data_IF_051549305665
#
_entry.id   IF_051549305665
#
_cell.length_a   1.000
_cell.length_b   1.000
_cell.length_c   1.000
_cell.angle_alpha   90.00
_cell.angle_beta   90.00
_cell.angle_gamma   90.00
#
_symmetry.space_group_name_H-M   'P 1'
#
loop_
_entity.id
_entity.type
_entity.pdbx_description
1 polymer ?
#
# COMPACT_ATOMS: atom_id res chain seq x y z
N UNK A 1 -12.24 -7.70 14.76
CA UNK A 1 -11.38 -7.91 13.39
C UNK A 1 -11.65 -6.81 13.27
N UNK A 2 -10.45 -5.97 13.42
CA UNK A 2 -10.52 -4.93 12.06
C UNK A 2 -11.10 -4.96 10.46
N UNK A 3 -11.92 -4.00 10.18
CA UNK A 3 -12.57 -4.52 9.02
C UNK A 3 -11.74 -3.51 7.93
N UNK A 4 -11.13 -2.45 8.67
CA UNK A 4 -10.33 -1.14 7.79
C UNK A 4 -9.05 -0.98 8.07
N UNK A 5 -8.25 -0.56 7.02
CA UNK A 5 -6.59 -0.33 7.58
C UNK A 5 -6.75 1.20 6.74
N UNK A 6 -6.18 1.67 7.50
CA UNK A 6 -6.05 2.62 6.94
C UNK A 6 -4.57 3.36 6.56
N UNK A 7 -3.60 3.82 4.99
CA UNK A 7 -2.71 4.01 4.82
C UNK A 7 -2.44 5.41 4.70
N UNK A 8 -1.55 6.20 5.18
CA UNK A 8 -0.84 7.54 5.50
C UNK A 8 0.61 7.12 5.05
N UNK A 9 0.57 7.92 3.32
CA UNK A 9 1.57 8.47 2.93
C UNK A 9 2.05 9.99 3.30
N UNK A 10 3.23 10.26 4.17
CA UNK A 10 3.60 11.23 5.00
C UNK A 10 4.77 12.20 4.18
N UNK A 11 3.70 13.08 3.00
CA UNK A 11 4.57 14.16 2.67
C UNK A 11 5.64 15.06 3.54
N UNK A 12 6.81 15.61 2.72
CA UNK A 12 7.30 16.59 3.53
C UNK A 12 7.19 17.86 2.41
N UNK A 13 7.79 19.38 2.69
CA UNK A 13 7.42 20.37 2.39
C UNK A 13 7.12 20.39 0.57
N UNK A 14 7.35 19.96 -0.05
CA UNK A 14 7.64 19.65 -1.42
C UNK A 14 6.31 18.41 -1.92
N UNK A 15 6.08 17.42 -1.46
CA UNK A 15 4.94 16.20 -1.14
C UNK A 15 4.01 16.56 -0.58
N UNK A 16 3.11 15.99 -1.23
CA UNK A 16 1.86 15.70 -0.58
C UNK A 16 1.36 14.61 0.53
N UNK A 17 0.98 14.50 1.84
CA UNK A 17 0.40 14.15 2.75
C UNK A 17 -0.55 13.20 1.82
N UNK A 18 -0.84 11.97 2.04
CA UNK A 18 -2.22 11.46 1.25
C UNK A 18 -2.76 10.22 2.70
N UNK A 19 -3.82 10.44 2.55
CA UNK A 19 -4.80 9.46 3.86
C UNK A 19 -5.60 8.28 2.49
N UNK A 20 -6.23 7.00 2.53
CA UNK A 20 -6.49 6.15 2.59
C UNK A 20 -7.08 5.35 3.27
N UNK A 21 -8.33 4.67 2.82
CA UNK A 21 -9.10 4.00 3.89
C UNK A 21 -9.40 2.74 3.13
N UNK A 22 -9.04 0.96 3.51
CA UNK A 22 -9.33 0.57 2.53
C UNK A 22 -9.91 -0.31 3.66
N UNK A 23 -11.18 -0.92 3.65
CA UNK A 23 -12.15 -1.89 4.08
C UNK A 23 -11.87 -3.18 3.52
N UNK A 24 -11.65 -4.07 4.69
CA UNK A 24 -11.32 -5.82 3.95
C UNK A 24 -12.91 -6.60 3.99
N UNK A 25 -13.44 -7.01 2.97
CA UNK A 25 -14.55 -7.95 3.45
C UNK A 25 -14.37 -9.08 3.36
N UNK A 26 -15.05 -10.26 3.14
CA UNK A 26 -15.00 -11.40 3.20
C UNK A 26 -15.91 -11.55 2.44
N UNK A 27 -16.31 -12.70 1.62
CA UNK A 27 -17.17 -13.21 1.16
C UNK A 27 -16.92 -14.69 1.00
N UNK A 28 -17.82 -16.35 0.94
CA UNK A 28 -17.74 -17.34 0.58
C UNK A 28 -17.62 -17.24 -0.67
N UNK A 29 -16.32 -18.15 -1.36
CA UNK A 29 -16.02 -18.60 -2.60
C UNK A 29 -16.19 -19.95 -2.95
N UNK A 30 -15.46 -20.19 -3.80
CA UNK A 30 -15.78 -22.24 -3.99
C UNK A 30 -15.78 -23.21 -2.91
N UNK A 31 -16.02 -24.58 -2.92
CA UNK A 31 -16.14 -25.13 -1.98
C UNK A 31 -14.90 -25.90 -2.63
N UNK A 32 -14.32 -26.11 -1.39
CA UNK A 32 -12.82 -26.78 -1.11
C UNK A 32 -12.90 -28.32 -0.60
N UNK A 33 -12.64 -29.14 -1.74
CA UNK A 33 -13.29 -30.71 -1.75
C UNK A 33 -11.89 -31.61 -0.51
N UNK A 34 -10.97 -30.59 -0.77
CA UNK A 34 -9.87 -31.31 0.19
C UNK A 34 -9.73 -30.75 1.48
N UNK A 35 -10.27 -29.46 1.67
CA UNK A 35 -9.88 -28.90 3.17
C UNK A 35 -11.56 -29.17 3.51
N UNK A 36 -12.46 -29.73 2.97
CA UNK A 36 -14.08 -29.92 2.96
C UNK A 36 -14.58 -28.92 3.67
N UNK A 37 -14.43 -27.46 3.18
CA UNK A 37 -14.38 -26.33 3.46
C UNK A 37 -14.57 -25.31 2.39
N UNK A 38 -15.89 -24.17 2.55
CA UNK A 38 -16.02 -23.19 1.77
C UNK A 38 -14.83 -22.26 2.18
N UNK A 39 -14.01 -22.29 0.93
CA UNK A 39 -13.19 -20.79 0.47
C UNK A 39 -13.51 -19.58 0.83
N UNK A 40 -12.66 -18.88 1.84
CA UNK A 40 -12.61 -17.27 1.75
C UNK A 40 -12.27 -16.72 1.59
N UNK A 41 -12.88 -15.91 0.74
CA UNK A 41 -12.63 -14.79 -0.20
C UNK A 41 -12.47 -13.15 0.41
N UNK A 42 -11.00 -12.96 0.26
CA UNK A 42 -11.23 -11.61 0.77
C UNK A 42 -10.73 -10.85 -0.35
N UNK A 43 -11.71 -9.70 -0.35
CA UNK A 43 -11.66 -7.99 -1.05
C UNK A 43 -11.42 -7.04 -0.84
N UNK A 44 -10.93 -6.28 -1.33
CA UNK A 44 -10.57 -5.18 -0.52
C UNK A 44 -11.56 -3.77 -1.36
N UNK A 45 -11.53 -2.92 -0.23
CA UNK A 45 -12.49 -1.74 -0.95
C UNK A 45 -11.76 -0.16 -0.47
N UNK A 46 -11.81 0.34 -1.32
CA UNK A 46 -10.91 1.45 -1.29
C UNK A 46 -12.40 2.12 -1.08
N UNK A 47 -12.44 2.82 0.51
CA UNK A 47 -14.10 3.79 0.55
C UNK A 47 -13.35 5.30 1.26
N UNK A 48 -12.52 5.77 1.14
CA UNK A 48 -11.97 6.92 1.62
C UNK A 48 -10.29 7.14 0.71
N UNK A 49 -10.57 8.47 0.25
CA UNK A 49 -9.21 8.68 -0.16
C UNK A 49 -8.98 10.67 -0.16
N UNK A 50 -7.66 10.93 0.32
CA UNK A 50 -7.74 11.96 0.77
C UNK A 50 -5.99 12.73 0.31
N UNK A 51 -6.11 13.41 -0.34
CA UNK A 51 -4.55 14.35 -0.66
C UNK A 51 -4.76 15.71 0.46
N UNK A 52 -3.67 15.73 0.87
CA UNK A 52 -3.55 17.13 1.95
C UNK A 52 -3.21 18.12 1.34
N UNK A 53 -3.46 19.25 1.34
CA UNK A 53 -2.41 20.91 0.82
C UNK A 53 -1.33 20.73 1.07
N UNK A 54 -0.21 21.07 -0.03
CA UNK A 54 1.43 21.06 0.53
C UNK A 54 1.43 22.04 2.22
N UNK A 55 2.46 21.10 2.52
CA UNK A 55 2.65 22.60 3.84
C UNK A 55 1.98 21.99 5.02
N UNK A 56 1.32 21.44 4.99
CA UNK A 56 0.05 21.43 6.16
C UNK A 56 1.23 20.88 7.45
N UNK A 57 1.22 21.38 8.88
CA UNK A 57 1.89 21.45 9.82
C UNK A 57 1.36 19.74 10.19
N UNK A 58 2.37 19.20 10.69
CA UNK A 58 2.03 17.80 11.42
C UNK A 58 1.36 17.57 12.36
N UNK A 59 1.18 19.00 13.26
CA UNK A 59 0.13 18.48 14.37
C UNK A 59 -1.37 18.48 13.41
N UNK A 60 -1.50 19.75 12.69
CA UNK A 60 -2.95 19.03 12.05
C UNK A 60 -3.22 18.42 11.11
N UNK A 61 -2.14 17.68 10.61
CA UNK A 61 -2.37 16.26 9.75
C UNK A 61 -2.47 15.43 11.09
N UNK A 62 -2.12 15.19 12.27
CA UNK A 62 -1.73 13.97 13.06
C UNK A 62 -3.47 14.16 13.75
N UNK A 63 -4.49 15.67 13.52
CA UNK A 63 -5.71 15.70 14.23
C UNK A 63 -6.66 15.44 12.93
N UNK A 64 -6.35 15.89 11.34
CA UNK A 64 -6.77 15.07 10.93
C UNK A 64 -6.70 13.50 10.34
N UNK A 65 -5.63 12.63 10.38
CA UNK A 65 -6.07 11.50 11.10
C UNK A 65 -7.08 10.98 12.08
N UNK A 66 -6.50 11.90 13.49
CA UNK A 66 -7.83 11.53 14.34
C UNK A 66 -9.07 11.65 13.78
N UNK A 67 -9.37 12.35 13.06
CA UNK A 67 -10.92 12.67 12.78
C UNK A 67 -11.16 11.34 11.44
N UNK A 68 -10.91 11.07 10.30
CA UNK A 68 -10.64 9.75 10.00
C UNK A 68 -10.63 8.61 10.82
N UNK A 69 -9.68 8.25 11.53
CA UNK A 69 -9.86 7.02 12.27
C UNK A 69 -10.98 6.81 13.29
N UNK A 70 -11.01 8.19 13.82
CA UNK A 70 -12.35 8.32 15.17
C UNK A 70 -13.90 8.22 14.25
N UNK A 71 -14.24 8.19 13.12
CA UNK A 71 -15.26 8.48 12.32
C UNK A 71 -16.10 6.84 12.44
N UNK A 72 -17.52 7.14 12.95
CA UNK A 72 -17.98 6.32 13.27
C UNK A 72 -18.05 4.91 12.76
N UNK A 73 -17.59 4.61 11.64
CA UNK A 73 -17.32 3.63 10.67
C UNK A 73 -16.06 2.91 11.14
N UNK A 74 -15.00 3.71 11.30
CA UNK A 74 -13.78 3.08 11.62
C UNK A 74 -13.10 3.02 12.99
N UNK A 75 -14.04 3.77 13.96
CA UNK A 75 -13.59 3.78 15.34
C UNK A 75 -13.69 2.18 16.18
N UNK A 76 -12.23 2.04 16.47
CA UNK A 76 -12.37 1.09 17.21
C UNK A 76 -12.15 -0.31 16.43
N UNK A 77 -12.47 -0.22 14.94
CA UNK A 77 -12.55 -1.14 13.72
C UNK A 77 -11.20 -0.82 12.81
N UNK A 78 -10.16 -0.21 13.45
CA UNK A 78 -9.30 -0.02 12.21
C UNK A 78 -7.59 0.33 12.55
N UNK A 79 -7.05 -0.10 11.68
CA UNK A 79 -5.17 -0.09 11.70
C UNK A 79 -4.47 0.89 10.79
N UNK A 80 -4.02 2.04 11.49
CA UNK A 80 -2.89 2.70 10.66
C UNK A 80 -2.13 2.55 10.60
N UNK A 81 -1.45 2.42 8.81
CA UNK A 81 -0.44 1.95 8.19
C UNK A 81 0.16 3.48 8.20
N UNK A 82 1.45 3.58 8.23
CA UNK A 82 2.48 5.24 8.42
C UNK A 82 3.32 4.77 7.68
N UNK A 83 4.01 5.38 6.73
CA UNK A 83 5.23 5.50 5.82
C UNK A 83 6.05 6.54 6.81
N UNK A 84 6.91 5.95 7.30
CA UNK A 84 8.22 6.83 8.28
C UNK A 84 9.06 7.36 7.51
N UNK A 85 9.27 6.66 6.21
CA UNK A 85 10.42 7.39 5.48
C UNK A 85 11.01 8.85 5.52
N UNK A 86 11.76 9.26 5.75
CA UNK A 86 12.27 10.38 5.34
C UNK A 86 11.59 11.14 6.58
N UNK A 87 10.52 11.26 7.69
CA UNK A 87 10.09 11.80 8.36
C UNK A 87 10.46 11.79 9.84
N UNK A 88 10.84 10.31 9.84
CA UNK A 88 11.43 9.81 11.40
C UNK A 88 10.33 9.38 12.12
N UNK A 89 11.09 8.91 13.42
CA UNK A 89 10.27 8.38 14.52
C UNK A 89 9.71 9.53 15.59
N UNK A 90 10.00 11.20 14.82
CA UNK A 90 9.35 12.10 15.90
C UNK A 90 7.38 12.30 15.30
N UNK A 91 7.44 11.87 14.03
CA UNK A 91 5.89 12.31 13.42
C UNK A 91 5.20 10.96 13.62
N UNK A 92 5.62 9.64 14.07
CA UNK A 92 5.25 8.64 14.31
C UNK A 92 4.95 8.29 16.11
N UNK A 93 5.74 8.95 16.82
CA UNK A 93 5.46 9.53 18.17
C UNK A 93 4.39 10.20 18.20
N UNK A 94 3.93 11.19 17.22
CA UNK A 94 3.06 12.59 17.82
C UNK A 94 1.90 11.60 17.25
N UNK A 95 1.80 10.54 16.26
CA UNK A 95 0.76 9.65 16.24
C UNK A 95 0.63 8.84 17.15
N UNK A 96 1.61 8.14 17.83
CA UNK A 96 1.00 7.47 19.09
C UNK A 96 0.84 7.86 20.39
N UNK A 97 1.30 9.36 20.61
CA UNK A 97 0.89 10.31 21.27
C UNK A 97 -0.57 10.65 21.48
N UNK A 98 -1.15 10.92 19.80
CA UNK A 98 -2.66 11.40 19.70
C UNK A 98 -3.95 10.68 20.27
N UNK A 99 -3.36 9.64 21.03
CA UNK A 99 -4.55 8.85 20.71
C UNK A 99 -5.67 8.24 20.48
N UNK A 100 -5.02 7.65 19.47
CA UNK A 100 -5.82 7.85 18.03
C UNK A 100 -7.09 6.27 18.02
N UNK A 101 -7.16 5.87 19.08
CA UNK A 101 -8.07 4.56 19.31
C UNK A 101 -7.88 3.26 18.43
N UNK A 102 -6.40 3.45 17.65
CA UNK A 102 -6.61 2.36 16.52
C UNK A 102 -4.53 1.89 17.43
N UNK A 103 -4.61 0.77 16.22
CA UNK A 103 -3.06 0.32 16.33
C UNK A 103 -2.05 1.52 15.27
N UNK A 104 -0.80 1.54 15.67
CA UNK A 104 -0.04 2.00 14.57
C UNK A 104 1.04 1.43 14.34
N UNK A 105 1.18 1.35 12.98
CA UNK A 105 2.35 0.58 12.21
C UNK A 105 2.97 1.05 11.63
N UNK A 106 4.45 1.57 11.69
CA UNK A 106 5.50 2.42 11.29
C UNK A 106 5.76 1.19 9.85
N UNK A 107 5.89 2.03 9.09
CA UNK A 107 6.65 1.38 7.88
C UNK A 107 8.13 2.15 7.16
N UNK A 108 8.97 1.49 7.43
CA UNK A 108 10.24 2.40 6.31
C UNK A 108 9.68 1.59 4.68
N UNK A 109 9.76 2.44 4.00
CA UNK A 109 9.82 1.84 2.37
C UNK A 109 11.46 1.66 2.20
N UNK A 110 11.53 0.83 1.50
CA UNK A 110 13.30 0.49 1.29
C UNK A 110 13.25 0.00 -0.22
N UNK A 111 14.49 0.26 -0.35
CA UNK A 111 15.00 -0.32 -1.94
C UNK A 111 15.56 -1.57 -1.73
N UNK A 112 15.50 -2.14 -0.86
CA UNK A 112 16.38 -3.63 -0.38
C UNK A 112 15.09 -4.73 -0.92
N UNK A 113 15.21 -6.37 -0.89
CA UNK A 113 14.55 -7.19 -1.88
C UNK A 113 13.86 -7.72 -0.59
N UNK A 114 13.72 -7.53 0.61
CA UNK A 114 13.04 -8.51 1.77
C UNK A 114 12.62 -7.33 2.47
N UNK A 115 11.58 -8.06 3.25
CA UNK A 115 10.93 -7.37 4.41
C UNK A 115 11.58 -7.65 5.25
N UNK A 116 11.45 -6.44 6.74
CA UNK A 116 12.03 -6.74 7.64
C UNK A 116 11.42 -6.43 9.01
N UNK A 117 11.22 -6.98 9.89
CA UNK A 117 10.50 -5.98 11.21
C UNK A 117 11.51 -6.18 12.25
N UNK A 118 11.50 -4.92 12.79
CA UNK A 118 12.73 -4.68 14.17
C UNK A 118 11.58 -3.81 15.08
N UNK A 119 11.90 -3.85 16.39
CA UNK A 119 11.64 -2.43 17.50
C UNK A 119 10.13 -1.89 16.67
N UNK A 120 9.19 -2.58 16.02
CA UNK A 120 8.09 -1.21 15.64
C UNK A 120 8.10 -1.42 14.76
N UNK A 121 9.05 -1.43 13.50
CA UNK A 121 8.62 -0.89 12.69
C UNK A 121 8.85 -2.43 11.29
N UNK A 122 8.16 -1.97 10.08
CA UNK A 122 8.25 -2.58 9.59
C UNK A 122 9.27 -2.34 7.56
N UNK A 123 10.40 -2.84 7.58
CA UNK A 123 11.23 -2.35 6.54
C UNK A 123 10.48 -3.44 5.18
N UNK A 124 9.57 -2.31 4.36
CA UNK A 124 8.70 -2.82 3.35
C UNK A 124 9.49 -2.80 2.04
N UNK A 125 10.26 -3.21 1.65
CA UNK A 125 10.50 -2.97 0.06
C UNK A 125 9.62 -1.83 -1.00
N UNK A 126 9.66 -1.23 -1.41
CA UNK A 126 9.04 -0.03 -2.33
C UNK A 126 8.26 -0.94 -3.51
N UNK A 127 9.47 -2.15 -4.04
CA UNK A 127 8.41 -2.67 -5.47
C UNK A 127 7.58 -3.72 -4.76
N UNK A 128 7.49 -4.10 -3.50
CA UNK A 128 6.67 -5.12 -2.82
C UNK A 128 5.44 -4.44 -2.95
N UNK A 129 5.20 -3.39 -2.38
CA UNK A 129 4.24 -2.46 -2.35
C UNK A 129 3.42 -2.35 -3.71
N UNK A 130 4.50 -1.83 -4.80
CA UNK A 130 3.58 -1.62 -5.95
C UNK A 130 3.13 -2.74 -6.78
N UNK A 131 4.34 -4.05 -6.43
CA UNK A 131 3.65 -5.16 -7.34
C UNK A 131 2.29 -5.82 -6.09
N UNK A 132 2.27 -5.70 -4.91
CA UNK A 132 1.01 -5.68 -4.39
C UNK A 132 -0.32 -5.04 -4.81
N UNK A 133 -0.32 -4.09 -5.00
CA UNK A 133 -1.29 -3.35 -5.41
C UNK A 133 -1.81 -3.73 -6.45
N UNK A 134 -0.39 -3.82 -7.77
CA UNK A 134 -0.77 -4.29 -8.86
C UNK A 134 -1.60 -5.33 -9.18
N UNK A 135 -1.20 -6.78 -8.41
CA UNK A 135 -1.95 -7.95 -8.44
C UNK A 135 -3.16 -7.87 -7.79
N UNK A 136 -3.06 -6.90 -6.61
CA UNK A 136 -4.62 -6.73 -6.56
C UNK A 136 -5.83 -6.29 -7.40
N UNK A 137 -5.16 -5.36 -8.46
CA UNK A 137 -5.94 -4.75 -9.59
C UNK A 137 -6.11 -5.82 -10.77
N UNK A 138 -5.06 -6.61 -10.95
CA UNK A 138 -5.48 -7.31 -12.20
C UNK A 138 -6.05 -9.02 -11.55
N UNK A 139 -5.89 -9.11 -10.03
CA UNK A 139 -6.96 -10.32 -9.56
C UNK A 139 -8.71 -9.57 -9.66
N UNK A 140 -9.07 -8.39 -9.68
CA UNK A 140 -10.09 -7.98 -9.23
C UNK A 140 -10.50 -8.09 -7.63
N UNK A 141 -9.06 -8.02 -6.86
CA UNK A 141 -9.44 -8.11 -5.85
C UNK A 141 -9.38 -6.59 -5.00
N UNK A 142 -8.96 -6.06 -5.63
CA UNK A 142 -8.77 -4.59 -5.19
C UNK A 142 -10.64 -3.59 -5.75
N UNK A 143 -11.05 -3.44 -4.70
CA UNK A 143 -12.33 -2.36 -5.84
C UNK A 143 -12.08 -0.91 -5.56
N UNK A 144 -12.29 0.17 -6.02
CA UNK A 144 -12.07 1.36 -6.06
C UNK A 144 -13.73 2.34 -6.22
N UNK A 145 -13.86 2.53 -5.28
CA UNK A 145 -15.82 3.45 -5.16
C UNK A 145 -15.53 4.77 -6.35
N UNK A 146 -16.58 4.35 -7.33
CA UNK A 146 -16.54 5.47 -8.17
C UNK A 146 -16.88 7.11 -7.89
N UNK A 147 -17.24 7.54 -6.82
CA UNK A 147 -17.74 8.44 -6.57
C UNK A 147 -16.60 9.25 -5.38
N UNK A 148 -15.39 8.81 -5.26
CA UNK A 148 -13.77 8.93 -4.54
C UNK A 148 -13.39 10.20 -5.41
N UNK A 149 -13.90 11.34 -4.77
CA UNK A 149 -13.01 13.06 -5.12
C UNK A 149 -11.66 12.77 -5.84
N UNK A 150 -10.61 12.00 -5.03
CA UNK A 150 -9.62 11.99 -6.02
C UNK A 150 -9.58 10.91 -6.43
N UNK A 151 -10.10 9.84 -6.62
CA UNK A 151 -10.36 8.65 -7.72
C UNK A 151 -9.43 8.89 -8.93
N UNK A 152 -10.03 9.65 -10.11
CA UNK A 152 -9.74 10.26 -11.15
C UNK A 152 -8.06 10.21 -10.60
N UNK A 153 -7.79 11.16 -10.03
CA UNK A 153 -6.04 11.61 -9.63
C UNK A 153 -5.09 10.55 -9.51
N UNK A 154 -5.71 9.28 -8.15
CA UNK A 154 -5.03 8.09 -8.35
C UNK A 154 -4.93 6.61 -9.24
N UNK A 155 -5.88 7.19 -9.90
CA UNK A 155 -5.90 6.50 -11.65
C UNK A 155 -4.88 7.22 -12.38
N UNK A 156 -4.99 8.38 -12.63
CA UNK A 156 -3.63 8.60 -13.01
C UNK A 156 -2.57 8.57 -12.73
N UNK A 157 -2.27 9.05 -11.44
CA UNK A 157 -0.93 8.44 -10.54
C UNK A 157 -0.38 7.03 -10.89
N UNK A 158 -1.15 6.08 -10.46
CA UNK A 158 -1.22 4.43 -10.87
C UNK A 158 -0.76 4.01 -12.55
N UNK A 159 -1.09 4.90 -13.39
CA UNK A 159 -1.02 5.33 -14.72
C UNK A 159 0.57 5.12 -15.32
N UNK A 160 1.15 6.77 -14.69
CA UNK A 160 2.12 7.63 -14.65
C UNK A 160 3.32 6.78 -13.81
N UNK A 161 3.26 5.70 -13.28
CA UNK A 161 3.84 4.62 -12.42
C UNK A 161 5.15 4.22 -12.97
N UNK A 162 6.04 3.90 -12.98
CA UNK A 162 7.55 3.24 -13.80
C UNK A 162 8.13 2.53 -13.28
N UNK A 163 8.60 1.69 -14.01
CA UNK A 163 9.80 0.82 -13.54
C UNK A 163 11.32 1.13 -14.14
N UNK A 164 12.29 1.95 -13.70
CA UNK A 164 13.48 1.60 -14.35
C UNK A 164 14.35 1.07 -13.58
N UNK A 165 15.23 0.24 -14.57
CA UNK A 165 16.14 -0.81 -14.28
C UNK A 165 17.47 0.27 -14.26
N UNK A 166 18.15 0.26 -13.09
CA UNK A 166 19.94 1.13 -13.34
C UNK A 166 20.70 0.07 -13.53
N UNK A 167 21.91 0.99 -14.32
CA UNK A 167 22.97 0.52 -14.91
C UNK A 167 23.95 -1.30 -14.16
N UNK A 168 23.30 -1.09 -12.70
CA UNK A 168 23.61 -2.34 -11.66
C UNK A 168 22.65 -3.34 -12.02
N UNK A 169 21.69 -2.80 -12.31
CA UNK A 169 20.33 -4.10 -12.40
C UNK A 169 19.17 -4.07 -11.66
N UNK A 170 19.50 -2.96 -11.02
CA UNK A 170 18.13 -2.67 -9.29
C UNK A 170 17.20 -2.38 -10.33
N UNK A 171 16.13 -2.81 -9.70
CA UNK A 171 15.04 -2.03 -10.62
C UNK A 171 14.34 -0.69 -9.30
N UNK A 172 14.09 0.57 -10.01
CA UNK A 172 13.52 1.68 -9.08
C UNK A 172 11.82 1.90 -9.26
N UNK A 173 11.10 2.19 -8.59
CA UNK A 173 10.23 2.45 -8.90
C UNK A 173 9.30 3.38 -8.42
N UNK A 174 8.33 4.36 -9.24
CA UNK A 174 8.01 5.93 -8.82
C UNK A 174 7.78 6.83 -10.30
N UNK A 175 7.56 7.74 -9.85
CA UNK A 175 7.13 8.88 -11.12
C UNK A 175 8.35 9.55 -10.99
N UNK A 176 9.13 9.89 -12.22
CA UNK A 176 10.16 10.28 -13.09
C UNK A 176 10.08 11.83 -13.72
N UNK A 177 9.14 12.63 -13.80
CA UNK A 177 8.47 13.55 -14.51
C UNK A 177 8.64 14.77 -13.49
N UNK A 178 9.40 15.93 -13.40
CA UNK A 178 8.49 17.02 -12.56
C UNK A 178 7.30 17.31 -12.56
N UNK A 179 6.64 17.38 -11.42
CA UNK A 179 5.12 17.76 -10.75
C UNK A 179 4.12 16.21 -11.13
N UNK A 180 4.73 14.99 -11.28
CA UNK A 180 4.41 13.96 -10.89
C UNK A 180 4.52 13.41 -9.55
N UNK A 181 3.19 13.06 -8.65
CA UNK A 181 3.21 12.33 -7.42
C UNK A 181 2.67 10.74 -7.48
N UNK A 182 3.37 10.62 -6.22
CA UNK A 182 2.90 9.21 -6.07
C UNK A 182 2.36 8.59 -4.89
N UNK A 183 1.90 9.93 -4.02
CA UNK A 183 1.10 10.15 -3.18
C UNK A 183 0.03 9.13 -2.78
N UNK A 184 -0.82 9.16 -3.23
CA UNK A 184 -2.49 8.73 -3.34
C UNK A 184 -2.08 7.15 -3.25
N UNK A 185 -0.99 7.03 -4.70
CA UNK A 185 -1.09 5.38 -4.99
C UNK A 185 0.01 4.64 -3.62
N UNK A 186 0.72 5.24 -3.09
CA UNK A 186 1.54 4.93 -1.45
C UNK A 186 0.69 4.50 -0.85
N UNK A 187 -0.21 5.96 -0.24
CA UNK A 187 -1.15 5.51 0.86
C UNK A 187 -2.14 4.61 0.48
N UNK A 188 -2.67 4.18 -0.71
CA UNK A 188 -3.42 2.69 -1.13
C UNK A 188 -3.00 1.71 -0.91
N UNK A 189 -1.16 1.82 -1.39
CA UNK A 189 -0.40 0.51 -1.63
C UNK A 189 -0.09 0.14 0.16
N UNK A 190 0.11 1.19 0.94
CA UNK A 190 0.34 0.88 2.74
C UNK A 190 -0.84 0.22 2.69
N UNK A 191 -2.25 0.77 2.60
CA UNK A 191 -3.20 0.24 3.37
C UNK A 191 -3.62 -1.47 2.76
N UNK A 192 -3.40 -1.60 1.34
CA UNK A 192 -3.21 -3.07 1.15
C UNK A 192 -2.49 -4.01 1.63
N UNK A 193 -1.09 -3.89 1.44
CA UNK A 193 -0.01 -4.32 2.37
C UNK A 193 -0.65 -4.40 4.00
N UNK A 194 -1.06 -3.55 4.75
CA UNK A 194 -1.08 -3.83 6.00
C UNK A 194 -2.43 -4.53 6.13
N UNK A 195 -3.90 -4.76 5.04
CA UNK A 195 -4.77 -5.76 5.23
C UNK A 195 -4.15 -6.73 4.75
N UNK A 196 -3.21 -7.16 4.02
CA UNK A 196 -2.49 -8.79 4.40
C UNK A 196 -1.82 -9.14 5.15
N UNK A 197 -0.76 -7.73 5.91
CA UNK A 197 -0.24 -8.58 7.33
C UNK A 197 -1.50 -8.83 8.31
N UNK A 198 -2.42 -7.82 8.53
CA UNK A 198 -3.75 -8.36 9.62
C UNK A 198 -4.17 -9.72 9.58
N UNK A 199 -3.80 -10.25 8.17
CA UNK A 199 -4.38 -11.71 8.30
C UNK A 199 -3.41 -13.14 8.03
N UNK A 200 -1.88 -12.27 7.40
CA UNK A 200 -1.16 -13.05 7.40
C UNK A 200 -0.32 -14.42 8.60
N UNK A 201 -0.89 -14.57 9.84
CA UNK A 201 -0.55 -14.82 10.80
C UNK A 201 -1.97 -16.28 10.60
N UNK A 202 -2.80 -16.24 9.75
CA UNK A 202 -3.57 -17.43 9.97
C UNK A 202 -3.75 -18.26 8.42
N UNK A 203 -2.67 -17.85 7.84
CA UNK A 203 -2.58 -18.75 6.26
C UNK A 203 -1.08 -18.48 6.10
N UNK A 204 -0.11 -19.06 6.85
CA UNK A 204 1.37 -19.59 6.41
C UNK A 204 1.37 -20.19 5.17
N UNK A 205 0.87 -20.39 4.31
CA UNK A 205 0.34 -21.31 3.31
C UNK A 205 0.58 -20.28 1.95
N UNK A 206 0.12 -18.63 2.18
CA UNK A 206 -0.21 -17.65 1.35
C UNK A 206 1.08 -17.04 0.87
N UNK A 207 2.00 -17.02 2.05
CA UNK A 207 2.90 -15.86 2.11
C UNK A 207 4.33 -16.61 0.35
N UNK A 208 4.51 -18.34 0.90
CA UNK A 208 5.25 -18.78 -0.05
C UNK A 208 4.71 -18.65 -2.25
N UNK A 209 3.51 -18.42 -1.89
CA UNK A 209 2.50 -18.49 -3.12
C UNK A 209 2.97 -16.82 -3.86
N UNK A 210 2.80 -15.64 -2.79
CA UNK A 210 3.35 -14.34 -3.47
C UNK A 210 4.56 -14.59 -4.15
N UNK A 211 5.41 -14.89 -3.17
CA UNK A 211 7.20 -14.79 -3.62
C UNK A 211 7.33 -15.45 -5.06
N UNK A 212 6.34 -16.97 -4.91
CA UNK A 212 6.74 -17.60 -6.14
C UNK A 212 5.60 -17.21 -7.01
N UNK A 213 4.61 -16.86 -7.12
CA UNK A 213 4.07 -16.01 -8.17
C UNK A 213 4.47 -15.10 -9.10
N UNK A 214 5.28 -14.29 -7.95
CA UNK A 214 5.76 -12.89 -8.51
C UNK A 214 7.15 -13.31 -9.44
N UNK A 215 7.77 -14.15 -9.23
CA UNK A 215 9.13 -14.59 -9.49
C UNK A 215 8.52 -15.46 -11.35
N UNK A 216 7.86 -15.80 -11.08
CA UNK A 216 7.13 -16.50 -12.01
C UNK A 216 6.44 -15.69 -13.10
N UNK A 217 5.52 -14.83 -13.14
CA UNK A 217 4.60 -13.97 -13.94
C UNK A 217 5.81 -12.97 -14.14
N UNK A 218 6.44 -12.30 -13.03
CA UNK A 218 7.83 -11.43 -13.76
C UNK A 218 8.65 -11.76 -14.92
N UNK A 219 9.14 -13.04 -14.08
CA UNK A 219 10.11 -13.89 -15.30
C UNK A 219 9.41 -14.40 -16.73
N UNK A 220 8.04 -14.40 -16.95
CA UNK A 220 7.61 -14.88 -18.18
C UNK A 220 7.27 -13.41 -18.86
N UNK A 221 6.38 -12.65 -18.22
CA UNK A 221 6.24 -10.62 -18.84
C UNK A 221 6.97 -10.39 -19.46
N UNK A 222 8.15 -9.98 -18.74
CA UNK A 222 9.27 -8.96 -18.69
C UNK A 222 10.79 -9.68 -18.88
N UNK A 223 10.96 -11.05 -18.38
CA UNK A 223 12.19 -11.63 -18.69
C UNK A 223 12.81 -11.73 -20.07
N UNK A 224 12.30 -11.75 -21.01
CA UNK A 224 12.18 -11.57 -22.53
C UNK A 224 12.64 -10.45 -22.75
N UNK A 225 11.76 -8.92 -22.77
CA UNK A 225 12.08 -7.67 -22.58
C UNK A 225 13.13 -7.39 -22.60
N UNK A 226 13.14 -7.61 -20.93
CA UNK A 226 14.64 -6.89 -20.25
C UNK A 226 16.09 -7.39 -20.64
N UNK A 227 15.78 -8.65 -21.52
CA UNK A 227 17.29 -9.15 -22.18
C UNK A 227 16.93 -8.41 -23.31
N UNK A 228 16.63 -7.40 -23.87
CA UNK A 228 16.48 -6.70 -25.09
C UNK A 228 16.36 -5.11 -24.74
N UNK A 229 16.08 -4.91 -23.79
CA UNK A 229 16.43 -3.16 -23.72
C UNK A 229 17.64 -2.96 -22.70
N UNK A 230 18.81 -1.99 -23.52
CA UNK A 230 19.62 -1.24 -23.03
C UNK A 230 18.98 -0.16 -22.89
N UNK A 231 18.87 0.32 -21.15
CA UNK A 231 17.89 1.22 -21.17
C UNK A 231 16.52 1.93 -21.34
N UNK A 232 15.45 1.20 -21.10
CA UNK A 232 13.81 1.31 -21.08
C UNK A 232 12.98 1.30 -19.90
N UNK A 233 12.00 2.29 -20.76
CA UNK A 233 11.32 2.62 -19.91
C UNK A 233 9.89 1.47 -19.99
N UNK A 234 9.41 0.76 -18.54
CA UNK A 234 8.38 -0.05 -19.18
C UNK A 234 6.77 0.73 -17.63
N UNK A 235 5.87 1.00 -18.81
CA UNK A 235 4.64 1.60 -18.14
C UNK A 235 3.49 0.13 -17.23
N UNK A 236 3.34 0.39 -16.24
CA UNK A 236 3.19 -0.73 -15.55
C UNK A 236 1.78 -1.00 -15.72
N UNK A 237 0.75 -0.14 -16.85
CA UNK A 237 -0.43 -0.75 -17.30
C UNK A 237 -0.88 -1.21 -18.99
#
# INVERSE_FOLDING_TARGET
>A
MDCYIVGLDLGQSRDHTALAAVERAESTGDWDPVAFAWRKVATLRLRYLERMPLGVPYPQMVERVRQVVQHRELAGRCTLVVDSTGVGRPVVDLLHGARLGCNVTAVTITGGETETAAGGYHGVPKRDLIIGLQVLLQERKLQIAADLEHGPLLVKEMSEMQVRVTAAGREQYGTWREGQHDDLTFAVALACWGARKAHGNAVAGEVGWWQNLHQREWEKRFGQEVRGLQEGQVRLL
#
